data_IF_273348545542
#
_entry.id   IF_273348545542
#
_cell.length_a   1.000
_cell.length_b   1.000
_cell.length_c   1.000
_cell.angle_alpha   90.00
_cell.angle_beta   90.00
_cell.angle_gamma   90.00
#
_symmetry.space_group_name_H-M   'P 1'
#
loop_
_entity.id
_entity.type
_entity.pdbx_description
1 polymer ?
#
# COMPACT_ATOMS: atom_id res chain seq x y z
N UNK A 1 9.48 21.21 -6.04
CA UNK A 1 9.96 19.83 -4.87
C UNK A 1 10.13 18.42 -5.63
N UNK A 2 11.47 18.26 -5.42
CA UNK A 2 11.86 16.93 -5.51
C UNK A 2 11.05 15.57 -5.74
N UNK A 3 10.69 15.45 -4.65
CA UNK A 3 9.38 14.10 -4.33
C UNK A 3 7.89 14.69 -5.11
N UNK A 4 8.11 15.67 -5.68
CA UNK A 4 6.66 16.04 -6.43
C UNK A 4 6.34 16.12 -7.39
N UNK A 5 8.14 16.18 -8.26
CA UNK A 5 8.28 15.71 -9.83
C UNK A 5 8.36 14.00 -9.60
N UNK A 6 8.98 13.57 -8.85
CA UNK A 6 9.07 11.84 -8.95
C UNK A 6 7.32 11.13 -8.89
N UNK A 7 6.64 12.10 -7.76
CA UNK A 7 4.85 11.47 -7.68
C UNK A 7 4.29 11.45 -9.16
N UNK A 8 4.35 12.80 -9.69
CA UNK A 8 3.93 13.04 -11.29
C UNK A 8 4.43 11.77 -11.77
N UNK A 9 5.59 11.96 -12.19
CA UNK A 9 6.45 11.11 -12.86
C UNK A 9 5.53 9.76 -13.20
N UNK A 10 5.48 9.45 -12.09
CA UNK A 10 5.23 7.91 -11.86
C UNK A 10 3.72 7.82 -11.57
N UNK A 11 3.25 8.71 -11.59
CA UNK A 11 1.79 8.61 -11.51
C UNK A 11 1.29 8.55 -13.32
N UNK A 12 1.93 9.13 -13.98
CA UNK A 12 1.80 9.49 -15.48
C UNK A 12 2.48 8.25 -16.62
N UNK A 13 3.32 7.63 -15.71
CA UNK A 13 4.14 6.28 -16.61
C UNK A 13 4.22 5.42 -15.82
N UNK A 14 3.54 4.93 -14.54
CA UNK A 14 4.01 3.96 -13.49
C UNK A 14 5.58 3.25 -14.02
N UNK A 15 6.48 4.07 -14.84
CA UNK A 15 7.95 3.29 -14.21
C UNK A 15 8.57 3.05 -12.54
N UNK A 16 9.53 2.10 -13.01
CA UNK A 16 9.67 1.86 -11.56
C UNK A 16 10.78 2.87 -11.34
N UNK A 17 10.78 2.99 -10.03
CA UNK A 17 11.12 4.25 -8.64
C UNK A 17 12.52 4.53 -8.81
N UNK A 18 13.43 3.20 -9.65
CA UNK A 18 14.94 3.44 -9.44
C UNK A 18 15.42 3.83 -10.59
N UNK A 19 14.31 3.78 -11.75
CA UNK A 19 14.42 3.64 -13.72
C UNK A 19 15.34 5.29 -13.74
N UNK A 20 16.88 5.19 -14.87
CA UNK A 20 17.04 6.38 -15.09
C UNK A 20 17.65 7.45 -14.22
N UNK A 21 18.22 7.17 -12.79
CA UNK A 21 18.69 8.06 -12.10
C UNK A 21 17.33 8.79 -11.34
N UNK A 22 16.53 8.25 -11.13
CA UNK A 22 15.05 8.94 -10.74
C UNK A 22 15.37 8.68 -9.08
N UNK A 23 16.03 7.92 -8.52
CA UNK A 23 16.23 7.72 -7.77
C UNK A 23 16.77 8.86 -6.55
N UNK A 24 17.67 9.83 -7.13
CA UNK A 24 17.99 11.06 -6.06
C UNK A 24 16.53 11.95 -6.56
N UNK A 25 15.65 11.37 -6.89
CA UNK A 25 14.09 12.21 -7.00
C UNK A 25 13.11 11.93 -5.77
N UNK A 26 13.09 10.20 -5.46
CA UNK A 26 12.72 9.94 -4.28
C UNK A 26 13.17 10.88 -3.04
N UNK A 27 12.03 10.13 -1.83
CA UNK A 27 12.21 9.92 -0.71
C UNK A 27 12.73 9.25 -0.46
N UNK A 28 13.32 9.28 0.92
CA UNK A 28 13.94 7.83 1.98
C UNK A 28 13.37 6.28 1.51
N UNK A 29 12.25 6.28 1.36
CA UNK A 29 11.50 5.20 1.54
C UNK A 29 11.00 4.31 0.19
N UNK A 30 10.87 5.62 -0.63
CA UNK A 30 10.42 5.40 -2.23
C UNK A 30 12.20 4.96 -2.78
N UNK A 31 13.08 5.54 -2.07
CA UNK A 31 14.16 5.19 -2.69
C UNK A 31 14.73 3.65 -2.60
N UNK A 32 14.53 3.42 -0.84
CA UNK A 32 15.20 2.21 -0.60
C UNK A 32 13.64 1.02 -0.67
N UNK A 33 12.53 1.05 -0.67
CA UNK A 33 11.41 0.33 -1.58
C UNK A 33 11.16 -0.35 -0.13
N UNK A 34 11.20 0.51 0.91
CA UNK A 34 10.91 0.61 3.00
C UNK A 34 11.09 1.61 3.90
N UNK A 35 9.83 1.42 3.99
CA UNK A 35 10.44 2.15 5.35
C UNK A 35 11.00 2.62 6.69
N UNK A 36 11.75 3.19 6.65
CA UNK A 36 13.35 3.58 7.18
C UNK A 36 12.07 3.80 8.93
N UNK A 37 13.17 2.73 9.63
CA UNK A 37 12.80 2.88 11.17
C UNK A 37 13.19 3.65 12.34
N UNK A 38 13.44 3.67 13.55
CA UNK A 38 13.83 4.55 14.45
C UNK A 38 15.76 4.40 14.60
N UNK A 39 16.10 3.32 14.37
CA UNK A 39 16.86 2.81 14.59
C UNK A 39 17.71 2.53 13.20
N UNK A 40 17.27 3.12 12.35
CA UNK A 40 17.71 3.19 10.55
C UNK A 40 17.78 1.59 9.98
N UNK A 41 17.06 0.74 10.82
CA UNK A 41 16.44 -0.31 9.83
C UNK A 41 15.44 -0.40 9.48
N UNK A 42 14.79 -1.30 8.78
CA UNK A 42 13.82 -1.02 7.54
C UNK A 42 12.18 -2.40 7.74
N UNK A 43 11.18 -1.89 7.35
CA UNK A 43 10.02 -2.63 7.35
C UNK A 43 9.76 -3.43 5.73
N UNK A 44 10.01 -4.96 6.20
CA UNK A 44 9.09 -5.69 5.17
C UNK A 44 7.90 -6.04 4.63
N UNK A 45 7.04 -5.17 4.05
CA UNK A 45 5.46 -5.68 4.40
C UNK A 45 4.78 -6.11 2.72
N UNK A 46 4.99 -7.65 2.88
CA UNK A 46 4.42 -7.84 1.48
C UNK A 46 2.86 -8.09 1.70
N UNK A 47 2.59 -7.68 -0.27
CA UNK A 47 1.38 -8.15 -0.30
C UNK A 47 0.38 -9.19 0.06
N UNK A 48 -0.89 -9.09 0.92
CA UNK A 48 -1.72 -9.79 1.43
C UNK A 48 -2.98 -9.42 0.41
N UNK A 49 -3.29 -9.43 -0.58
CA UNK A 49 -4.36 -8.96 -1.17
C UNK A 49 -6.22 -10.15 -0.78
N UNK A 50 -6.56 -8.15 -0.72
CA UNK A 50 -8.07 -8.57 0.31
C UNK A 50 -8.13 -9.02 1.85
N UNK A 51 -6.28 -9.36 2.18
CA UNK A 51 -6.40 -10.16 3.73
C UNK A 51 -6.58 -12.04 3.65
N UNK A 52 -6.57 -12.41 1.80
CA UNK A 52 -6.48 -13.57 1.79
C UNK A 52 -4.55 -14.62 2.21
N UNK A 53 -4.84 -15.47 2.56
CA UNK A 53 -3.39 -15.77 2.80
C UNK A 53 -3.49 -17.48 2.82
N UNK A 54 -2.79 -18.34 2.18
CA UNK A 54 -2.35 -19.77 2.63
C UNK A 54 -1.59 -20.09 3.51
N UNK A 55 -2.05 -21.50 3.98
CA UNK A 55 -1.39 -21.80 5.30
C UNK A 55 0.51 -21.28 4.94
N UNK A 56 0.92 -22.24 3.58
CA UNK A 56 1.90 -22.30 3.07
C UNK A 56 2.70 -20.76 2.88
N UNK A 57 2.13 -19.73 2.40
CA UNK A 57 2.68 -18.41 2.57
C UNK A 57 2.87 -18.03 4.03
N UNK A 58 1.83 -17.88 4.81
CA UNK A 58 1.92 -17.87 6.10
C UNK A 58 3.29 -18.55 6.82
N UNK A 59 3.38 -19.71 6.60
CA UNK A 59 4.74 -20.37 7.49
C UNK A 59 5.67 -19.61 6.65
N UNK A 60 5.99 -19.55 5.17
CA UNK A 60 7.12 -18.83 4.97
C UNK A 60 7.73 -17.61 5.15
N UNK A 61 6.49 -16.68 5.67
CA UNK A 61 6.42 -15.33 6.72
C UNK A 61 7.33 -15.79 7.79
N UNK A 62 6.87 -16.37 8.56
CA UNK A 62 7.38 -17.47 10.09
C UNK A 62 8.60 -17.67 9.71
N UNK A 63 9.07 -18.02 8.66
CA UNK A 63 10.76 -18.75 8.57
C UNK A 63 11.28 -17.65 8.15
N UNK A 64 10.97 -16.67 7.19
CA UNK A 64 12.00 -15.31 7.49
C UNK A 64 11.86 -14.65 8.66
N UNK A 65 10.62 -14.13 8.83
CA UNK A 65 10.28 -13.59 10.32
C UNK A 65 11.49 -14.61 11.62
N UNK A 66 11.67 -15.43 11.38
CA UNK A 66 12.68 -15.97 12.62
C UNK A 66 14.36 -16.27 11.85
N UNK A 67 14.60 -16.41 10.92
CA UNK A 67 15.87 -16.16 10.20
C UNK A 67 16.47 -14.90 10.29
N UNK A 68 15.81 -14.26 10.09
CA UNK A 68 16.45 -12.80 10.42
C UNK A 68 16.09 -11.96 11.65
N UNK A 69 15.36 -12.48 12.76
CA UNK A 69 14.90 -11.90 13.93
C UNK A 69 14.20 -11.04 13.60
N UNK A 70 12.89 -10.71 12.92
CA UNK A 70 12.42 -9.61 12.97
C UNK A 70 11.11 -9.40 13.48
N UNK A 71 10.45 -8.16 14.00
CA UNK A 71 9.45 -8.27 14.93
C UNK A 71 8.48 -8.59 13.95
N UNK A 72 7.02 -8.89 14.86
CA UNK A 72 6.49 -9.28 13.34
C UNK A 72 4.92 -8.65 14.18
N UNK A 73 3.95 -8.32 13.71
CA UNK A 73 2.91 -7.59 13.86
C UNK A 73 1.68 -7.74 12.74
N UNK A 74 0.62 -8.43 12.75
CA UNK A 74 -0.59 -7.92 12.52
C UNK A 74 -1.04 -6.72 12.30
N UNK A 75 -1.54 -6.06 11.22
CA UNK A 75 -1.84 -4.60 10.73
C UNK A 75 -3.23 -4.84 10.88
N UNK A 76 -3.85 -3.96 10.98
CA UNK A 76 -5.53 -3.39 10.75
C UNK A 76 -5.97 -3.26 9.43
N UNK A 77 -4.96 -3.43 8.41
CA UNK A 77 -5.03 -3.58 6.72
C UNK A 77 -5.26 -5.08 5.98
N UNK A 78 -5.31 -5.91 7.66
CA UNK A 78 -4.72 -7.28 7.53
C UNK A 78 -3.97 -7.96 6.08
N UNK A 79 -2.57 -7.39 7.10
CA UNK A 79 -1.24 -7.79 6.70
C UNK A 79 -0.43 -7.85 7.76
N UNK A 80 0.54 -8.99 7.68
CA UNK A 80 1.55 -9.44 8.47
C UNK A 80 3.07 -8.35 8.22
N UNK A 81 3.15 -7.23 8.97
CA UNK A 81 4.45 -6.50 8.87
C UNK A 81 5.67 -7.02 9.70
N UNK A 82 6.52 -6.87 8.65
CA UNK A 82 8.08 -7.12 9.68
C UNK A 82 8.77 -6.36 10.00
N UNK A 83 9.57 -6.02 10.83
CA UNK A 83 10.15 -5.10 11.45
C UNK A 83 11.68 -5.32 11.65
N UNK A 84 13.03 -4.52 11.61
CA UNK A 84 14.25 -4.32 12.24
C UNK A 84 14.82 -5.16 11.32
N UNK A 85 14.78 -5.54 9.72
CA UNK A 85 15.41 -5.59 8.77
C UNK A 85 16.79 -4.76 8.61
N UNK A 86 17.87 -5.12 8.09
CA UNK A 86 19.39 -4.47 8.16
C UNK A 86 18.87 -3.99 6.41
N UNK A 87 19.73 -3.03 5.87
CA UNK A 87 19.33 -2.25 4.81
C UNK A 87 20.00 -3.39 3.34
N UNK A 88 21.04 -3.91 3.63
CA UNK A 88 21.78 -5.03 3.48
C UNK A 88 20.71 -6.55 3.16
N UNK A 89 20.29 -6.90 4.13
CA UNK A 89 19.31 -8.13 4.63
C UNK A 89 18.10 -7.91 3.33
N UNK A 90 17.75 -6.84 2.97
CA UNK A 90 16.43 -6.92 1.80
C UNK A 90 16.23 -7.22 1.01
N UNK A 91 17.32 -7.67 0.10
CA UNK A 91 17.62 -8.45 -0.92
C UNK A 91 17.48 -9.58 -0.89
N UNK A 92 18.22 -10.27 -0.28
CA UNK A 92 18.04 -11.37 0.36
C UNK A 92 16.43 -12.13 0.87
N UNK A 93 15.95 -11.27 1.20
CA UNK A 93 14.61 -11.11 2.19
C UNK A 93 13.58 -11.32 1.41
N UNK A 94 13.96 -10.34 0.39
CA UNK A 94 12.46 -10.28 -0.90
C UNK A 94 12.71 -11.29 -2.10
N UNK A 95 13.95 -11.72 -2.36
CA UNK A 95 14.00 -13.03 -3.08
C UNK A 95 13.44 -14.48 -2.68
N UNK A 96 13.73 -14.51 -1.18
CA UNK A 96 12.51 -15.71 -0.15
C UNK A 96 11.34 -15.44 -0.51
N UNK A 97 11.08 -14.56 -0.24
CA UNK A 97 9.24 -13.78 -0.27
C UNK A 97 8.70 -13.97 -1.84
N UNK A 98 9.32 -13.84 -3.37
CA UNK A 98 9.05 -13.52 -4.43
C UNK A 98 9.53 -15.05 -4.83
N UNK A 99 9.76 -15.65 -4.36
CA UNK A 99 10.28 -17.13 -4.97
C UNK A 99 8.55 -17.98 -4.51
N UNK A 100 8.04 -16.93 -3.10
CA UNK A 100 7.18 -18.04 -2.14
C UNK A 100 5.37 -17.20 -3.38
N UNK A 101 6.12 -16.59 -4.35
CA UNK A 101 5.19 -15.84 -5.05
C UNK A 101 4.32 -14.30 -3.87
N UNK A 102 5.04 -13.35 -2.92
CA UNK A 102 4.75 -12.48 -2.66
C UNK A 102 5.25 -11.19 -3.70
N UNK A 103 4.21 -10.11 -3.87
CA UNK A 103 4.79 -9.12 -3.98
C UNK A 103 4.82 -7.95 -3.18
N UNK A 104 5.45 -6.91 -3.47
CA UNK A 104 5.35 -5.82 -2.36
C UNK A 104 3.98 -5.12 -2.32
N UNK A 105 3.88 -4.74 -0.68
CA UNK A 105 2.79 -4.35 -0.17
C UNK A 105 2.54 -3.11 -0.39
N UNK A 106 3.51 -2.09 -0.82
CA UNK A 106 4.09 -0.96 -1.36
C UNK A 106 4.15 -0.04 -0.06
N UNK A 107 4.02 -0.20 1.25
CA UNK A 107 3.51 -0.10 2.18
C UNK A 107 4.73 1.20 2.74
N UNK A 108 5.83 1.59 2.12
CA UNK A 108 6.83 2.81 2.13
C UNK A 108 6.19 4.04 0.94
N UNK A 109 5.28 3.43 -0.02
CA UNK A 109 5.50 4.72 -1.13
C UNK A 109 3.95 5.54 -1.09
N UNK A 110 3.35 6.82 -1.16
CA UNK A 110 2.27 7.37 -1.77
C UNK A 110 1.78 6.49 -2.63
N UNK A 111 0.93 5.53 -2.10
CA UNK A 111 0.46 4.44 -3.11
C UNK A 111 -1.04 3.77 -2.22
N UNK A 112 -1.52 2.88 -3.68
CA UNK A 112 -2.83 2.58 -2.37
C UNK A 112 -1.86 1.09 -1.66
N UNK A 113 -2.04 0.96 -0.57
CA UNK A 113 -1.57 0.50 0.37
C UNK A 113 -2.21 -0.74 0.82
N UNK A 114 -3.55 -0.79 1.18
CA UNK A 114 -4.45 -2.04 1.15
C UNK A 114 -5.47 -2.04 0.66
N UNK A 115 -6.14 -3.35 0.65
CA UNK A 115 -7.92 -3.20 0.82
C UNK A 115 -8.34 -4.51 1.46
N UNK A 116 -8.92 -3.72 2.79
CA UNK A 116 -9.17 -4.66 3.46
C UNK A 116 -10.58 -4.92 2.91
N UNK A 117 -10.96 -6.99 3.38
CA UNK A 117 -12.34 -6.98 3.54
C UNK A 117 -12.62 -7.85 4.37
N UNK A 118 -14.12 -7.80 4.49
CA UNK A 118 -14.57 -9.01 5.47
C UNK A 118 -15.09 -10.11 4.70
N UNK A 119 -15.04 -11.49 5.19
CA UNK A 119 -15.21 -12.83 4.34
C UNK A 119 -16.41 -13.01 3.56
N UNK A 120 -16.95 -11.75 3.57
CA UNK A 120 -18.21 -12.17 2.60
C UNK A 120 -18.93 -13.37 2.74
N UNK A 121 -19.69 -12.77 1.78
CA UNK A 121 -21.31 -14.32 1.50
C UNK A 121 -20.15 -15.85 1.12
N UNK A 122 -18.43 -16.15 1.01
CA UNK A 122 -18.07 -16.83 0.90
C UNK A 122 -18.20 -17.79 2.45
N UNK A 123 -18.27 -16.88 3.41
CA UNK A 123 -18.31 -17.60 5.08
C UNK A 123 -19.19 -16.77 5.81
N UNK A 124 -19.62 -15.83 6.04
CA UNK A 124 -20.62 -15.01 6.68
C UNK A 124 -21.87 -15.40 6.45
N UNK A 125 -22.59 -15.84 7.62
CA UNK A 125 -24.30 -15.98 7.14
C UNK A 125 -25.16 -14.94 7.13
N UNK A 126 -24.40 -13.49 7.16
CA UNK A 126 -25.16 -12.23 6.78
C UNK A 126 -24.48 -11.87 5.65
N UNK A 127 -23.44 -12.72 4.66
CA UNK A 127 -22.44 -12.41 3.79
C UNK A 127 -23.49 -11.73 2.99
N UNK A 128 -23.91 -10.52 1.95
CA UNK A 128 -24.79 -10.65 0.68
C UNK A 128 -24.06 -11.00 -0.94
N UNK A 129 -22.53 -10.46 -0.85
CA UNK A 129 -22.10 -10.53 -1.85
C UNK A 129 -20.47 -10.70 -1.74
N UNK A 130 -20.00 -11.63 -2.84
CA UNK A 130 -18.28 -11.85 -2.43
C UNK A 130 -17.36 -10.55 -1.95
N UNK A 131 -17.56 -9.92 -0.89
CA UNK A 131 -16.61 -8.71 -0.51
C UNK A 131 -14.71 -9.22 -0.76
N UNK A 132 -14.76 -10.91 -0.61
CA UNK A 132 -13.30 -10.82 -0.84
C UNK A 132 -12.72 -10.73 -2.20
N UNK A 133 -13.20 -11.25 -3.14
CA UNK A 133 -13.13 -11.53 -4.97
C UNK A 133 -13.19 -10.05 -5.39
N UNK A 134 -14.10 -9.17 -4.49
CA UNK A 134 -14.08 -7.80 -5.17
C UNK A 134 -13.07 -7.05 -4.55
N UNK A 135 -12.76 -7.36 -3.38
CA UNK A 135 -11.20 -6.57 -2.61
C UNK A 135 -9.89 -7.35 -3.31
N UNK A 136 -9.84 -8.46 -3.65
CA UNK A 136 -8.83 -8.83 -4.58
C UNK A 136 -8.85 -8.22 -5.54
N UNK A 137 -9.64 -7.92 -6.35
CA UNK A 137 -10.15 -7.57 -7.90
C UNK A 137 -9.15 -6.16 -7.63
N UNK A 138 -10.17 -5.26 -6.89
CA UNK A 138 -9.73 -4.06 -6.58
C UNK A 138 -8.20 -3.68 -6.43
N UNK A 139 -7.83 -4.55 -5.56
CA UNK A 139 -6.25 -4.31 -4.79
C UNK A 139 -5.37 -4.44 -5.87
N UNK A 140 -5.56 -6.01 -6.81
CA UNK A 140 -4.85 -6.08 -8.00
C UNK A 140 -5.08 -4.91 -9.27
N UNK A 141 -6.07 -4.17 -9.12
CA UNK A 141 -6.16 -3.26 -10.29
C UNK A 141 -5.56 -1.80 -10.22
N UNK A 142 -5.15 -1.50 -8.81
CA UNK A 142 -4.71 -0.78 -8.18
C UNK A 142 -3.47 -0.83 -8.00
N UNK A 143 -2.77 -1.78 -7.59
CA UNK A 143 -1.46 -1.81 -7.36
C UNK A 143 -0.65 -1.09 -7.81
N UNK A 144 0.69 -0.84 -7.51
CA UNK A 144 1.53 0.00 -7.99
C UNK A 144 1.02 1.70 -8.29
N UNK A 145 -0.36 1.94 -8.14
CA UNK A 145 -0.66 3.42 -8.71
C UNK A 145 0.13 4.12 -7.55
N UNK A 146 0.71 5.14 -7.78
CA UNK A 146 1.37 6.23 -7.02
C UNK A 146 0.41 7.39 -7.23
N UNK A 147 0.28 8.43 -6.06
CA UNK A 147 -0.98 9.13 -5.92
C UNK A 147 -0.45 10.32 -5.03
N UNK A 148 -0.89 11.28 -5.00
CA UNK A 148 -0.63 12.65 -3.99
C UNK A 148 -0.24 12.53 -2.87
N UNK A 149 -0.77 11.33 -1.90
CA UNK A 149 -1.08 10.72 -0.78
C UNK A 149 -1.09 8.84 -0.88
N UNK A 150 -0.82 8.63 0.35
CA UNK A 150 -0.99 7.32 0.24
C UNK A 150 -2.86 6.84 0.54
N UNK A 151 -3.11 6.15 -0.15
CA UNK A 151 -4.83 5.52 -0.25
C UNK A 151 -4.68 4.58 0.97
N UNK A 152 -5.85 4.04 1.31
CA UNK A 152 -6.62 2.71 1.43
C UNK A 152 -8.01 2.64 0.93
N UNK A 153 -8.41 1.42 0.77
CA UNK A 153 -9.45 1.00 0.80
C UNK A 153 -10.13 -0.28 1.15
N UNK A 154 -11.52 -0.50 1.07
CA UNK A 154 -11.82 -1.92 2.13
C UNK A 154 -13.16 -2.36 1.16
N UNK A 155 -13.48 -3.48 0.96
CA UNK A 155 -14.86 -4.23 0.68
C UNK A 155 -15.79 -4.81 1.57
N UNK A 156 -16.62 -4.53 2.06
CA UNK A 156 -17.37 -4.97 3.10
C UNK A 156 -18.60 -5.88 2.06
N UNK A 157 -18.71 -6.96 2.79
CA UNK A 157 -20.12 -7.82 1.86
C UNK A 157 -21.50 -7.67 2.34
N UNK A 158 -21.77 -6.17 3.63
CA UNK A 158 -23.28 -6.40 3.51
C UNK A 158 -22.50 -5.32 4.55
N UNK A 159 -24.07 -4.40 4.94
CA UNK A 159 -23.51 -3.30 5.76
C UNK A 159 -23.64 -3.32 7.44
N UNK A 160 -23.18 -4.48 7.76
CA UNK A 160 -22.71 -4.61 8.74
C UNK A 160 -21.13 -4.01 8.65
N UNK A 161 -21.06 -3.36 7.99
CA UNK A 161 -19.53 -2.70 8.09
C UNK A 161 -17.93 -3.51 8.36
N UNK A 162 -18.15 -4.74 8.12
CA UNK A 162 -16.94 -5.42 9.18
C UNK A 162 -15.55 -5.05 8.72
N UNK A 163 -15.59 -4.27 7.17
CA UNK A 163 -13.90 -3.78 6.89
C UNK A 163 -13.85 -2.39 7.15
N UNK A 164 -14.82 -1.63 7.81
CA UNK A 164 -14.89 -0.41 7.91
C UNK A 164 -14.43 0.71 6.40
N UNK A 165 -15.10 0.01 5.52
CA UNK A 165 -14.98 0.85 4.12
C UNK A 165 -15.55 2.23 4.15
N UNK A 166 -16.67 2.96 5.66
CA UNK A 166 -16.59 3.93 5.46
C UNK A 166 -15.71 5.08 5.93
N UNK A 167 -14.46 4.16 6.23
CA UNK A 167 -12.95 4.95 7.34
C UNK A 167 -12.35 4.66 6.09
N UNK A 168 -12.13 4.68 4.56
CA UNK A 168 -11.15 4.75 3.55
C UNK A 168 -10.98 5.89 2.63
N UNK A 169 -10.14 5.69 2.17
CA UNK A 169 -10.30 6.87 0.67
C UNK A 169 -11.13 6.55 -0.07
N UNK A 170 -12.08 5.30 -0.78
CA UNK A 170 -12.58 4.84 -1.41
C UNK A 170 -12.96 3.43 -0.63
N UNK A 171 -14.14 3.31 -0.40
CA UNK A 171 -15.08 1.78 0.03
C UNK A 171 -15.99 1.60 -0.65
N UNK A 172 -16.52 0.27 -0.50
CA UNK A 172 -17.54 -0.60 -1.57
C UNK A 172 -18.11 -1.29 0.23
N UNK A 173 -19.34 -1.43 -0.31
CA UNK A 173 -20.41 -2.44 0.68
C UNK A 173 -21.48 -2.40 -0.39
N UNK A 174 -21.20 -4.16 0.07
CA UNK A 174 -22.81 -4.65 -0.64
C UNK A 174 -23.99 -4.64 -0.28
N UNK A 175 -24.86 -4.25 -1.30
CA UNK A 175 -25.92 -4.78 -0.92
C UNK A 175 -27.05 -5.55 -2.14
N UNK A 176 -28.45 -5.89 -1.73
CA UNK A 176 -29.06 -6.64 -2.66
C UNK A 176 -29.24 -6.57 -4.39
N UNK A 177 -29.07 -5.60 -4.50
CA UNK A 177 -28.99 -5.05 -6.02
C UNK A 177 -27.12 -4.42 -6.27
N UNK A 178 -26.46 -4.43 -5.89
CA UNK A 178 -25.10 -4.11 -6.15
C UNK A 178 -24.23 -3.91 -5.34
N UNK A 179 -23.35 -2.76 -5.92
CA UNK A 179 -22.69 -2.29 -4.80
C UNK A 179 -22.92 -0.66 -4.60
N UNK A 180 -22.50 -0.14 -3.43
CA UNK A 180 -22.47 1.24 -2.60
C UNK A 180 -20.98 1.95 -3.03
N UNK A 181 -20.89 2.50 -3.43
CA UNK A 181 -19.55 3.11 -3.56
C UNK A 181 -19.64 4.37 -2.59
N UNK A 182 -18.45 4.00 -1.45
CA UNK A 182 -17.88 5.39 -0.97
C UNK A 182 -16.51 5.89 -0.89
N UNK A 183 -16.75 7.72 -1.11
CA UNK A 183 -15.38 8.56 -1.38
C UNK A 183 -15.24 9.28 -0.03
N UNK A 184 -14.03 9.51 -0.26
CA UNK A 184 -13.02 10.72 0.51
C UNK A 184 -13.35 10.72 2.03
N UNK A 185 -13.31 9.13 2.40
CA UNK A 185 -13.05 8.92 3.79
C UNK A 185 -11.58 9.22 4.43
N UNK A 186 -11.72 8.86 5.83
CA UNK A 186 -9.70 8.76 6.45
C UNK A 186 -9.92 8.56 7.47
N UNK A 187 -9.10 7.24 7.90
CA UNK A 187 -8.60 7.17 9.46
C UNK A 187 -7.44 8.20 9.06
N UNK A 188 -6.82 8.29 10.71
CA UNK A 188 -5.64 9.14 10.92
C UNK A 188 -6.43 10.57 12.23
N UNK A 189 -5.13 11.64 12.06
CA UNK A 189 -5.17 12.53 13.01
C UNK A 189 -6.44 13.20 13.44
N UNK A 190 -7.30 13.67 11.98
CA UNK A 190 -8.11 13.62 12.02
C UNK A 190 -9.54 12.64 11.04
N UNK A 191 -10.25 11.69 12.23
CA UNK A 191 -11.16 10.98 11.14
C UNK A 191 -12.34 11.37 10.44
N UNK A 192 -12.40 11.04 9.61
CA UNK A 192 -13.46 11.25 8.80
C UNK A 192 -14.30 10.22 7.90
N UNK A 193 -15.70 10.21 7.88
CA UNK A 193 -16.72 8.51 7.25
C UNK A 193 -16.51 9.43 6.00
N UNK A 194 -16.24 8.80 5.06
CA UNK A 194 -16.72 8.26 3.70
C UNK A 194 -17.82 9.12 3.45
N UNK A 195 -18.11 9.80 2.43
CA UNK A 195 -19.46 9.76 1.90
C UNK A 195 -20.22 8.74 0.62
N UNK A 196 -21.11 8.32 0.96
CA UNK A 196 -22.15 7.99 -0.16
C UNK A 196 -21.88 8.36 -1.68
N UNK A 197 -21.37 7.70 -2.54
CA UNK A 197 -21.11 8.08 -3.62
C UNK A 197 -22.16 8.23 -4.78
N UNK A 198 -21.94 6.55 -5.30
CA UNK A 198 -23.21 5.50 -5.76
C UNK A 198 -23.92 4.29 -5.57
N UNK A 199 -25.06 4.13 -5.79
CA UNK A 199 -25.38 3.23 -5.30
C UNK A 199 -25.89 1.75 -6.21
N UNK A 200 -26.31 1.09 -5.73
CA UNK A 200 -26.42 -0.36 -6.67
C UNK A 200 -25.63 -0.71 -8.11
N UNK A 201 -24.74 -0.17 -8.11
CA UNK A 201 -23.93 -0.69 -8.94
C UNK A 201 -23.37 -1.73 -9.56
N UNK A 202 -23.07 -2.02 -10.59
CA UNK A 202 -22.82 -3.74 -10.78
C UNK A 202 -21.16 -3.52 -11.19
N UNK A 203 -20.72 -4.54 -11.57
CA UNK A 203 -18.90 -4.66 -10.61
C UNK A 203 -18.18 -3.68 -11.83
N UNK A 204 -18.87 -3.72 -13.17
CA UNK A 204 -18.26 -2.86 -14.37
C UNK A 204 -18.19 -1.62 -13.92
N UNK A 205 -19.49 -1.07 -13.73
CA UNK A 205 -19.39 0.44 -13.22
C UNK A 205 -18.78 0.87 -12.04
N UNK A 206 -18.70 0.13 -10.91
CA UNK A 206 -17.92 0.22 -10.11
C UNK A 206 -16.56 0.66 -10.15
N UNK A 207 -16.34 -0.38 -11.11
CA UNK A 207 -14.48 -0.11 -11.53
C UNK A 207 -14.64 1.41 -12.04
N UNK A 208 -15.14 1.49 -13.36
CA UNK A 208 -15.09 2.74 -14.16
C UNK A 208 -15.32 4.29 -13.20
N UNK A 209 -16.05 3.61 -12.16
CA UNK A 209 -16.12 5.05 -11.42
C UNK A 209 -14.93 5.42 -10.26
N UNK A 210 -14.16 4.08 -9.79
CA UNK A 210 -13.10 4.23 -9.51
C UNK A 210 -12.05 4.88 -9.56
N UNK A 211 -12.21 4.06 -10.98
CA UNK A 211 -10.63 4.56 -12.26
C UNK A 211 -11.08 6.05 -12.62
N UNK A 212 -12.13 6.51 -12.82
CA UNK A 212 -12.23 8.12 -12.73
C UNK A 212 -11.88 8.87 -11.62
N UNK A 213 -12.34 8.34 -10.52
CA UNK A 213 -11.85 9.51 -8.89
C UNK A 213 -10.92 9.03 -8.57
N UNK A 214 -9.78 8.04 -8.88
CA UNK A 214 -8.16 8.01 -8.70
C UNK A 214 -7.67 8.64 -9.53
N UNK A 215 -8.17 8.47 -10.68
CA UNK A 215 -7.49 9.44 -11.83
C UNK A 215 -7.40 11.01 -11.54
N UNK A 216 -8.84 11.59 -11.81
CA UNK A 216 -9.13 12.63 -11.40
C UNK A 216 -8.53 13.35 -10.04
N UNK A 217 -8.39 12.75 -8.83
CA UNK A 217 -7.32 12.64 -7.45
C UNK A 217 -6.26 12.97 -8.02
N UNK A 218 -5.59 12.18 -8.32
CA UNK A 218 -4.65 12.17 -8.84
C UNK A 218 -3.41 13.28 -9.73
N UNK A 219 -4.94 13.71 -11.02
CA UNK A 219 -4.66 15.11 -11.71
C UNK A 219 -4.73 16.32 -11.15
N UNK A 220 -5.58 16.64 -10.25
CA UNK A 220 -6.03 17.72 -9.42
C UNK A 220 -5.85 17.78 -8.25
N UNK A 221 -5.22 16.93 -7.51
CA UNK A 221 -5.30 16.95 -5.82
C UNK A 221 -3.26 17.75 -5.86
N UNK A 222 -3.55 18.74 -4.42
CA UNK A 222 -1.81 18.97 -4.00
C UNK A 222 -1.17 18.05 -3.28
N UNK A 223 0.02 18.51 -3.57
CA UNK A 223 1.13 17.78 -3.02
C UNK A 223 0.70 17.14 -1.70
N UNK A 224 1.18 15.78 -1.10
CA UNK A 224 0.82 15.25 0.29
C UNK A 224 -1.05 15.73 0.72
N UNK A 225 -1.90 15.75 -0.02
CA UNK A 225 -3.52 16.44 0.08
C UNK A 225 -3.83 14.63 0.06
N UNK A 226 -4.82 14.96 1.34
CA UNK A 226 -5.91 13.71 1.47
C UNK A 226 -6.88 13.51 0.36
N UNK A 227 -7.63 12.18 0.03
CA UNK A 227 -8.70 12.60 -0.80
C UNK A 227 -10.05 13.20 -0.29
N UNK A 228 -9.77 13.22 1.07
CA UNK A 228 -10.88 14.23 2.13
C UNK A 228 -10.67 15.62 2.03
N UNK A 229 -9.91 16.21 2.57
CA UNK A 229 -8.91 17.53 2.17
C UNK A 229 -9.07 17.89 0.70
N UNK A 230 -8.94 17.22 -0.11
CA UNK A 230 -9.36 17.42 -1.44
C UNK A 230 -10.65 17.33 -1.93
N UNK A 231 -11.27 17.16 -1.77
CA UNK A 231 -12.60 16.74 -1.51
C UNK A 231 -13.39 17.55 -1.23
N UNK A 232 -12.85 18.92 0.33
CA UNK A 232 -13.55 19.56 1.08
C UNK A 232 -13.09 20.73 -0.11
N UNK A 233 -12.09 20.80 -0.52
CA UNK A 233 -11.72 21.91 -1.47
C UNK A 233 -11.95 22.31 -2.83
N UNK A 234 -12.66 21.41 -3.25
CA UNK A 234 -13.93 21.61 -4.95
C UNK A 234 -14.73 22.43 -4.42
N UNK A 235 -14.53 22.79 -5.09
CA UNK A 235 -15.95 24.18 -5.33
C UNK A 235 -17.48 23.45 -5.93
N UNK A 236 -18.08 23.00 -5.36
CA UNK A 236 -19.21 21.97 -5.00
C UNK A 236 -19.13 20.66 -4.58
N UNK A 237 -17.84 20.13 -3.71
CA UNK A 237 -17.57 19.01 -3.46
C UNK A 237 -17.89 17.67 -3.86
N UNK A 238 -18.72 17.46 -3.44
CA UNK A 238 -19.21 15.96 -3.50
C UNK A 238 -20.31 15.72 -4.77
N UNK A 239 -20.78 16.86 -5.01
CA UNK A 239 -21.93 17.07 -5.86
C UNK A 239 -20.74 17.14 -7.65
N UNK A 240 -20.06 18.37 -6.78
CA UNK A 240 -19.10 18.46 -8.10
C UNK A 240 -18.40 17.03 -8.57
N UNK A 241 -17.42 15.93 -7.81
CA UNK A 241 -16.82 15.02 -8.00
C UNK A 241 -18.01 14.36 -8.64
N UNK A 242 -19.26 14.03 -8.27
CA UNK A 242 -20.21 13.00 -9.33
C UNK A 242 -20.49 13.79 -10.41
N UNK A 243 -20.48 14.76 -10.80
CA UNK A 243 -21.09 15.16 -11.91
C UNK A 243 -19.64 15.31 -13.42
N UNK A 244 -18.55 15.37 -12.63
CA UNK A 244 -17.53 15.14 -13.30
C UNK A 244 -17.39 13.81 -13.60
N UNK A 245 -16.98 12.58 -12.66
CA UNK A 245 -16.94 10.96 -12.56
C UNK A 245 -18.13 10.40 -13.11
N UNK A 246 -19.49 10.72 -12.64
CA UNK A 246 -20.36 10.19 -13.43
C UNK A 246 -21.43 10.95 -14.27
N UNK A 247 -21.06 11.52 -14.18
CA UNK A 247 -22.33 12.92 -16.01
C UNK A 247 -21.10 13.25 -16.71
N UNK A 248 -19.77 12.55 -16.73
CA UNK A 248 -18.72 13.52 -17.29
C UNK A 248 -19.01 14.67 -18.07
N UNK A 249 -19.55 15.86 -16.92
CA UNK A 249 -19.45 16.89 -17.40
C UNK A 249 -18.56 18.08 -18.16
N UNK A 250 -16.98 17.40 -17.80
CA UNK A 250 -16.17 18.03 -18.17
C UNK A 250 -15.40 17.03 -19.90
N UNK A 251 -16.00 16.06 -20.11
CA UNK A 251 -15.57 15.16 -21.51
C UNK A 251 -14.17 14.39 -20.91
N UNK A 252 -13.78 14.20 -19.67
CA UNK A 252 -12.40 13.19 -19.73
C UNK A 252 -12.54 12.34 -19.36
N UNK A 253 -13.79 11.44 -19.31
CA UNK A 253 -13.70 10.03 -19.03
C UNK A 253 -13.28 8.65 -19.20
N UNK A 254 -13.29 9.16 -20.57
CA UNK A 254 -12.86 7.92 -21.38
C UNK A 254 -10.91 8.29 -21.22
N UNK A 255 -10.66 9.87 -21.22
CA UNK A 255 -8.98 9.65 -20.70
C UNK A 255 -8.10 9.20 -19.45
N UNK A 256 -9.66 9.57 -18.29
CA UNK A 256 -8.92 9.17 -17.20
C UNK A 256 -8.98 7.64 -17.24
N UNK A 257 -10.30 6.68 -17.54
CA UNK A 257 -9.89 5.15 -17.62
C UNK A 257 -8.43 4.51 -18.36
N UNK A 258 -8.33 5.20 -19.59
CA UNK A 258 -7.25 4.92 -20.10
C UNK A 258 -5.80 4.93 -19.52
N UNK A 259 -5.93 6.15 -18.64
CA UNK A 259 -5.18 6.58 -18.02
C UNK A 259 -4.70 5.37 -17.01
N UNK A 260 -5.77 5.25 -16.14
CA UNK A 260 -5.65 4.42 -15.16
C UNK A 260 -5.21 3.12 -15.90
N UNK A 261 -5.84 2.41 -17.15
CA UNK A 261 -5.47 1.26 -18.05
C UNK A 261 -4.06 0.82 -18.16
N UNK A 262 -3.46 1.98 -18.29
CA UNK A 262 -1.40 2.36 -18.71
C UNK A 262 -0.90 1.73 -17.36
N UNK A 263 -1.18 2.76 -16.14
CA UNK A 263 -1.03 2.02 -15.35
C UNK A 263 -1.00 0.65 -14.89
N UNK A 264 -2.55 0.09 -15.19
CA UNK A 264 -2.89 -1.57 -14.51
C UNK A 264 -1.98 -2.28 -15.72
N UNK A 265 -1.70 -2.03 -17.07
CA UNK A 265 -1.18 -2.43 -17.78
C UNK A 265 0.73 -2.43 -17.84
N UNK A 266 1.15 -1.66 -17.21
CA UNK A 266 2.76 -1.23 -17.09
C UNK A 266 2.79 -1.55 -15.81
N UNK A 267 1.87 -2.40 -14.69
CA UNK A 267 2.49 -3.14 -13.50
C UNK A 267 4.06 -3.95 -13.42
N UNK A 268 4.55 -3.58 -12.57
CA UNK A 268 5.92 -4.49 -12.13
C UNK A 268 5.72 -4.13 -10.48
N UNK A 269 6.51 -5.37 -9.79
CA UNK A 269 6.39 -5.85 -8.64
C UNK A 269 8.02 -4.90 -8.29
N UNK A 270 8.06 -3.90 -7.00
CA UNK A 270 9.53 -3.03 -8.12
C UNK A 270 10.51 -3.90 -7.02
N UNK A 271 9.87 -4.60 -5.90
CA UNK A 271 11.23 -5.46 -5.29
C UNK A 271 11.48 -6.78 -6.49
N UNK A 272 10.67 -7.38 -7.32
CA UNK A 272 11.54 -8.34 -8.03
C UNK A 272 12.23 -7.77 -9.37
N UNK A 273 11.40 -6.51 -10.04
CA UNK A 273 12.77 -5.87 -10.85
C UNK A 273 13.72 -5.51 -10.12
N UNK A 274 14.36 -5.00 -8.63
CA UNK A 274 15.24 -4.61 -8.40
C UNK A 274 16.20 -5.91 -7.54
N UNK A 275 15.40 -7.32 -7.50
CA UNK A 275 16.00 -8.59 -7.02
C UNK A 275 16.74 -9.12 -8.30
N UNK A 276 16.50 -8.81 -9.70
CA UNK A 276 16.56 -9.38 -10.88
C UNK A 276 17.53 -8.53 -11.51
N UNK A 277 18.01 -7.26 -11.39
CA UNK A 277 18.70 -6.45 -11.69
C UNK A 277 20.15 -5.97 -10.54
N UNK A 278 20.83 -6.71 -10.86
CA UNK A 278 22.58 -6.94 -10.43
C UNK A 278 23.03 -5.20 -9.69
N UNK A 279 22.71 -4.05 -10.81
CA UNK A 279 23.41 -2.80 -10.38
C UNK A 279 22.16 -2.38 -9.39
N UNK A 280 20.94 -2.65 -9.66
CA UNK A 280 19.94 -2.05 -8.60
C UNK A 280 20.25 -2.82 -6.97
N UNK A 281 20.33 -4.02 -7.31
CA UNK A 281 20.95 -4.94 -6.15
C UNK A 281 22.35 -4.29 -5.10
N UNK A 282 22.88 -3.51 -5.78
CA UNK A 282 24.26 -2.72 -4.98
C UNK A 282 23.65 -1.67 -4.30
N UNK A 283 22.95 -1.18 -4.96
CA UNK A 283 22.02 0.26 -4.37
C UNK A 283 21.54 -0.29 -2.34
N UNK A 284 21.40 -1.68 -2.15
CA UNK A 284 21.06 -2.24 -0.73
C UNK A 284 22.16 -2.50 -0.20
N UNK A 285 23.19 -2.08 -0.21
CA UNK A 285 24.71 -2.08 1.13
C UNK A 285 24.80 -1.32 1.64
N UNK A 286 24.70 -1.82 2.99
CA UNK A 286 25.32 -0.98 4.25
C UNK A 286 26.70 -0.03 3.98
N UNK A 287 27.45 -0.15 3.27
CA UNK A 287 28.80 0.33 2.86
C UNK A 287 29.22 0.74 1.37
N UNK A 288 29.98 1.33 0.51
CA UNK A 288 29.56 1.65 -0.55
C UNK A 288 30.99 0.26 -1.11
N UNK A 289 32.11 0.19 0.08
CA UNK A 289 33.44 -0.14 -0.18
C UNK A 289 33.57 -1.35 0.71
N UNK A 290 32.36 -1.93 1.48
CA UNK A 290 32.70 -2.74 2.83
C UNK A 290 31.57 -3.57 2.45
N UNK A 291 31.85 -4.91 2.97
CA UNK A 291 30.56 -5.88 3.32
C UNK A 291 30.16 -6.25 4.86
N UNK A 292 30.76 -5.17 5.50
CA UNK A 292 30.82 -5.03 6.92
C UNK A 292 29.16 -4.61 7.06
N UNK A 293 29.15 -5.33 8.63
CA UNK A 293 27.54 -4.59 8.90
C UNK A 293 27.49 -3.56 9.75
N UNK A 294 26.25 -2.60 9.57
CA UNK A 294 26.37 -1.16 10.93
C UNK A 294 25.99 -1.82 12.27
N UNK A 295 27.54 -1.63 12.63
CA UNK A 295 27.12 -2.62 13.86
C UNK A 295 26.55 -1.35 15.03
N UNK A 296 26.23 0.11 14.49
CA UNK A 296 25.33 0.66 15.56
C UNK A 296 23.95 0.87 15.45
N UNK A 297 23.22 -0.08 14.92
CA UNK A 297 22.03 -0.75 14.65
C UNK A 297 21.64 -1.75 16.01
N UNK A 298 21.03 -1.17 17.34
CA UNK A 298 20.78 -2.41 18.28
C UNK A 298 19.55 -2.09 18.84
N UNK A 299 19.20 -3.59 19.22
CA UNK A 299 17.90 -4.16 19.66
C UNK A 299 18.10 -4.53 20.96
N UNK A 300 17.01 -4.60 21.48
CA UNK A 300 16.58 -5.38 23.18
C UNK A 300 15.44 -6.34 23.06
N UNK A 301 15.04 -7.59 23.68
CA UNK A 301 13.81 -7.88 23.70
C UNK A 301 12.60 -7.38 24.70
N UNK A 302 11.49 -7.69 23.94
CA UNK A 302 10.54 -7.37 25.02
C UNK A 302 9.42 -7.76 24.49
N UNK A 303 8.49 -8.42 25.25
CA UNK A 303 8.08 -9.29 24.65
C UNK A 303 7.56 -10.28 23.82
N UNK A 304 8.93 -11.39 23.98
CA UNK A 304 9.39 -12.43 23.40
C UNK A 304 10.31 -11.83 21.92
N UNK A 305 9.44 -10.35 21.70
CA UNK A 305 10.44 -9.77 19.90
C UNK A 305 11.54 -8.74 20.46
N UNK A 306 12.41 -8.23 18.88
CA UNK A 306 13.40 -7.32 19.02
C UNK A 306 11.97 -5.94 18.74
N UNK A 307 12.80 -5.04 19.62
CA UNK A 307 12.75 -3.81 19.26
C UNK A 307 13.66 -3.00 18.96
N UNK A 308 13.97 -1.69 18.89
CA UNK A 308 14.70 -0.25 19.00
C UNK A 308 15.01 -0.47 20.56
N UNK A 309 16.64 -0.22 20.95
CA UNK A 309 16.81 -0.36 21.66
C UNK A 309 16.98 1.83 22.37
N UNK A 310 16.82 1.91 23.61
CA UNK A 310 16.69 3.20 23.90
C UNK A 310 17.88 4.31 24.04
N UNK A 311 17.71 5.00 24.31
CA UNK A 311 18.95 5.95 24.82
C UNK A 311 18.97 5.77 26.21
N UNK A 312 20.36 4.88 26.95
CA UNK A 312 20.74 4.32 27.74
C UNK A 312 20.30 3.54 28.28
N UNK A 313 19.65 2.20 27.28
CA UNK A 313 19.92 0.80 27.84
C UNK A 313 21.32 0.55 27.41
N UNK A 314 21.71 -0.23 28.64
CA UNK A 314 22.92 -0.95 28.83
C UNK A 314 23.37 -2.09 27.82
N UNK A 315 24.59 -2.67 27.36
CA UNK A 315 25.02 -3.80 26.71
C UNK A 315 24.72 -4.94 27.08
N UNK A 316 24.27 -5.23 28.68
CA UNK A 316 23.60 -6.27 29.16
C UNK A 316 22.38 -6.64 28.86
N UNK A 317 21.55 -5.53 27.78
CA UNK A 317 20.02 -6.15 27.33
C UNK A 317 20.42 -5.74 25.91
N UNK A 318 21.46 -5.32 25.49
CA UNK A 318 21.86 -5.65 24.12
C UNK A 318 21.68 -6.50 23.29
N UNK A 319 21.18 -7.60 22.14
CA UNK A 319 21.32 -8.32 21.57
C UNK A 319 22.95 -7.84 20.44
N UNK A 320 23.59 -8.43 20.27
CA UNK A 320 24.18 -8.53 18.90
C UNK A 320 23.55 -9.17 17.84
N UNK A 321 23.28 -8.23 16.87
CA UNK A 321 22.72 -8.39 15.31
C UNK A 321 23.49 -9.87 15.04
N UNK A 322 23.26 -10.52 14.97
CA UNK A 322 23.81 -12.31 14.28
C UNK A 322 24.42 -11.48 13.04
N UNK A 323 25.50 -11.80 12.84
CA UNK A 323 26.81 -11.56 11.38
C UNK A 323 25.93 -12.53 10.91
#
# INVERSE_FOLDING_TARGET
CKPAVASILASLWNEHVLADGRDGLQDTNDRFMANMQKNGTYSVVPRIAGGEITPDKLIVLGEVAKQYDLYTKITGGQRVDLFGARLEQLPAIWETLTAAGFETGHAYGKSLRTVKSCVGSTWCRYGVQDSVGMAITIENRYKGLRSPHKLKSAVSGCTRECAEAQSKDFGVIATEKGWNLYVCGNGGMRPRHADLFATDLDDATLIQYIDRFLMFYVRTADRLQRTSVWMDNLEGGLDYLRAVVIDDTLNIATELEAQMQCVVDSYQCEWKTAIDDSEQRKKFRAFVNSDATDNTVQFVREREQIRPAKEGETSTSLIATAG
#
